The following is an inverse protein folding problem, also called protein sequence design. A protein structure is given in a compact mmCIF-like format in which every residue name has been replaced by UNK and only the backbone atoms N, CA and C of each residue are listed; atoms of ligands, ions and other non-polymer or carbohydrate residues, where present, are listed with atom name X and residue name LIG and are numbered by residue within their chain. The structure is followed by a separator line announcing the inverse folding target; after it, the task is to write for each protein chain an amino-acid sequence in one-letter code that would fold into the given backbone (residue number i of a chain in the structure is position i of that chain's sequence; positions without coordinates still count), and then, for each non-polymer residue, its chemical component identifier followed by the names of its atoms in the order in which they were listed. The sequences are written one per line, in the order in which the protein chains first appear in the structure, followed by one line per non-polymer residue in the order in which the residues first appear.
data_IF_226194780977
#
_entry.id   IF_226194780977
#
_cell.length_a   1.000
_cell.length_b   1.000
_cell.length_c   1.000
_cell.angle_alpha   90.00
_cell.angle_beta   90.00
_cell.angle_gamma   90.00
#
_symmetry.space_group_name_H-M   'P 1'
#
loop_
_entity.id
_entity.type
_entity.pdbx_description
1 polymer ?
#
# COMPACT_ATOMS: atom_id res chain seq x y z
N UNK A 1 -17.69 -50.53 -39.35
CA UNK A 1 -18.18 -50.34 -37.91
C UNK A 1 -17.93 -49.04 -37.45
N UNK A 2 -18.98 -48.52 -37.34
CA UNK A 2 -19.04 -47.10 -36.97
C UNK A 2 -19.16 -46.66 -35.75
N UNK A 3 -17.94 -46.41 -34.83
CA UNK A 3 -17.52 -45.51 -33.75
C UNK A 3 -18.30 -44.65 -33.55
N UNK A 4 -18.96 -44.50 -32.53
CA UNK A 4 -20.05 -43.04 -31.99
C UNK A 4 -19.51 -42.79 -31.17
N UNK A 5 -18.34 -41.53 -31.29
CA UNK A 5 -17.95 -40.69 -30.08
C UNK A 5 -19.27 -39.70 -29.29
N UNK A 6 -19.03 -39.97 -28.24
CA UNK A 6 -20.21 -39.16 -27.62
C UNK A 6 -19.63 -38.48 -26.42
N UNK A 7 -19.36 -37.07 -26.53
CA UNK A 7 -18.54 -36.09 -25.74
C UNK A 7 -19.69 -36.03 -24.42
N UNK A 8 -19.21 -36.12 -23.34
CA UNK A 8 -20.26 -36.33 -22.38
C UNK A 8 -19.48 -35.16 -21.44
N UNK A 9 -20.17 -33.56 -20.54
CA UNK A 9 -20.08 -32.75 -19.97
C UNK A 9 -20.70 -32.20 -18.89
N UNK A 10 -19.60 -32.41 -18.04
CA UNK A 10 -20.13 -32.23 -16.54
C UNK A 10 -20.70 -31.09 -15.91
N UNK A 11 -21.72 -30.78 -16.09
CA UNK A 11 -22.61 -29.10 -15.84
C UNK A 11 -21.94 -28.53 -14.59
N UNK A 12 -22.15 -29.61 -13.35
CA UNK A 12 -21.82 -29.08 -12.23
C UNK A 12 -19.89 -28.32 -12.18
N UNK A 13 -19.69 -29.12 -12.85
CA UNK A 13 -17.62 -28.70 -12.90
C UNK A 13 -17.95 -26.89 -13.77
N UNK A 14 -19.29 -27.25 -15.51
CA UNK A 14 -19.18 -25.68 -15.34
C UNK A 14 -19.70 -24.91 -15.22
N UNK A 15 -20.54 -25.43 -14.29
CA UNK A 15 -21.06 -24.10 -13.18
C UNK A 15 -20.21 -23.45 -12.18
N UNK A 16 -19.46 -24.25 -11.71
CA UNK A 16 -18.66 -23.90 -10.77
C UNK A 16 -17.20 -23.30 -11.14
N UNK A 17 -16.99 -23.72 -12.68
CA UNK A 17 -15.58 -22.86 -13.24
C UNK A 17 -16.51 -21.48 -13.81
N UNK A 18 -17.39 -20.87 -13.90
CA UNK A 18 -18.32 -19.98 -14.26
C UNK A 18 -18.34 -19.34 -13.43
N UNK A 19 -18.78 -19.59 -12.48
CA UNK A 19 -18.77 -19.60 -10.71
C UNK A 19 -17.34 -18.47 -10.57
N UNK A 20 -16.55 -19.58 -10.51
CA UNK A 20 -14.96 -18.43 -9.79
C UNK A 20 -14.59 -17.87 -10.89
N UNK A 21 -15.01 -17.66 -12.26
CA UNK A 21 -14.17 -16.62 -13.30
C UNK A 21 -15.02 -15.55 -12.40
N UNK A 22 -16.37 -15.74 -12.63
CA UNK A 22 -17.07 -14.37 -11.81
C UNK A 22 -16.86 -13.64 -10.56
N UNK A 23 -15.90 -14.42 -9.95
CA UNK A 23 -15.55 -14.02 -8.47
C UNK A 23 -14.44 -13.56 -9.11
N UNK A 24 -13.65 -14.38 -9.51
CA UNK A 24 -12.08 -13.03 -10.25
C UNK A 24 -12.48 -12.19 -11.13
N UNK A 25 -13.34 -11.95 -11.37
CA UNK A 25 -13.50 -10.52 -12.87
C UNK A 25 -14.10 -9.67 -11.51
N UNK A 26 -14.86 -9.81 -10.49
CA UNK A 26 -15.15 -8.71 -9.36
C UNK A 26 -14.30 -8.28 -8.74
N UNK A 27 -13.23 -9.28 -8.13
CA UNK A 27 -12.33 -9.07 -7.45
C UNK A 27 -11.14 -8.18 -8.40
N UNK A 28 -10.88 -8.29 -9.45
CA UNK A 28 -10.00 -7.17 -10.39
C UNK A 28 -10.47 -6.00 -10.58
N UNK A 29 -12.23 -5.91 -10.39
CA UNK A 29 -12.75 -4.65 -10.61
C UNK A 29 -12.72 -4.13 -9.66
N UNK A 30 -13.15 -4.62 -8.78
CA UNK A 30 -12.92 -4.11 -7.18
C UNK A 30 -11.50 -3.36 -6.37
N UNK A 31 -10.67 -4.21 -6.77
CA UNK A 31 -9.36 -3.79 -6.56
C UNK A 31 -8.62 -2.49 -7.54
N UNK A 32 -9.49 -2.27 -9.01
CA UNK A 32 -8.65 -1.06 -10.07
C UNK A 32 -9.56 -0.18 -9.33
N UNK A 33 -11.01 -0.49 -9.03
CA UNK A 33 -11.66 0.62 -7.96
C UNK A 33 -10.82 1.73 -7.13
N UNK A 34 -10.76 0.69 -6.30
CA UNK A 34 -9.37 0.69 -4.90
C UNK A 34 -8.79 1.40 -5.21
N UNK A 35 -7.45 0.77 -6.03
CA UNK A 35 -6.55 2.08 -6.71
C UNK A 35 -6.60 3.06 -7.24
N UNK A 36 -7.85 3.19 -8.08
CA UNK A 36 -8.04 4.59 -8.74
C UNK A 36 -8.37 5.56 -7.97
N UNK A 37 -9.13 5.19 -6.52
CA UNK A 37 -9.42 6.17 -5.24
C UNK A 37 -8.80 6.27 -4.77
N UNK A 38 -7.82 5.79 -4.34
CA UNK A 38 -6.36 5.88 -4.07
C UNK A 38 -5.54 6.80 -4.79
N UNK A 39 -5.27 6.66 -5.63
CA UNK A 39 -4.25 7.68 -6.76
C UNK A 39 -5.57 9.18 -6.84
N UNK A 40 -6.86 8.96 -7.08
CA UNK A 40 -7.75 10.01 -6.94
C UNK A 40 -7.40 10.95 -5.51
N UNK A 41 -7.68 10.09 -4.74
CA UNK A 41 -6.97 11.26 -2.88
C UNK A 41 -5.16 11.62 -3.09
N UNK A 42 -4.53 10.74 -3.46
CA UNK A 42 -3.37 11.51 -3.61
C UNK A 42 -3.07 12.42 -4.97
N UNK A 43 -3.52 12.52 -5.57
CA UNK A 43 -3.55 13.85 -6.53
C UNK A 43 -4.28 14.99 -6.25
N UNK A 44 -5.30 14.71 -5.57
CA UNK A 44 -6.37 15.90 -4.52
C UNK A 44 -5.24 16.50 -3.64
N UNK A 45 -4.27 16.47 -3.28
CA UNK A 45 -3.37 16.59 -2.10
C UNK A 45 -2.02 17.16 -2.47
N UNK A 46 -2.08 17.86 -4.05
CA UNK A 46 -1.16 18.25 -4.32
C UNK A 46 -0.08 18.46 -4.17
N UNK A 47 0.48 16.81 -3.87
CA UNK A 47 1.77 16.32 -2.65
C UNK A 47 3.04 16.54 -3.90
N UNK A 48 4.17 17.19 -4.07
CA UNK A 48 5.67 17.18 -5.36
C UNK A 48 6.32 16.54 -4.20
N UNK A 49 7.13 15.35 -4.66
CA UNK A 49 8.05 14.88 -3.73
C UNK A 49 9.31 15.87 -4.46
N UNK A 50 9.73 16.11 -2.65
CA UNK A 50 10.55 16.96 -2.12
C UNK A 50 12.10 16.62 -2.18
N UNK A 51 12.85 17.27 -2.66
CA UNK A 51 14.45 16.28 -2.94
C UNK A 51 14.94 15.98 -1.25
N UNK A 52 15.47 15.17 -1.39
CA UNK A 52 16.47 14.72 -0.28
C UNK A 52 17.29 15.30 0.15
N UNK A 53 18.58 15.94 -0.47
CA UNK A 53 18.96 17.19 -0.62
C UNK A 53 19.69 17.36 -1.98
N UNK A 54 20.20 18.86 -2.21
CA UNK A 54 20.25 19.02 -3.20
C UNK A 54 21.52 18.58 -4.28
N UNK A 55 22.12 18.30 -3.39
CA UNK A 55 23.14 17.06 -4.57
C UNK A 55 22.79 15.95 -5.05
N UNK A 56 21.24 15.44 -4.23
CA UNK A 56 21.11 13.88 -4.65
C UNK A 56 19.58 14.07 -3.83
N UNK A 57 18.99 14.62 -5.19
CA UNK A 57 17.55 14.72 -4.98
C UNK A 57 16.79 13.80 -4.82
N UNK A 58 16.96 12.89 -5.02
CA UNK A 58 16.64 11.38 -5.80
C UNK A 58 15.15 11.59 -6.98
N UNK A 59 15.39 10.00 -7.68
CA UNK A 59 14.73 10.01 -8.53
C UNK A 59 13.62 10.33 -8.74
N UNK A 60 12.75 10.52 -8.19
CA UNK A 60 11.34 11.10 -8.44
C UNK A 60 10.99 12.39 -7.91
N UNK A 61 12.21 12.86 -7.52
CA UNK A 61 11.75 14.18 -7.06
C UNK A 61 11.21 15.56 -7.83
N UNK A 62 10.50 15.80 -7.61
CA UNK A 62 9.78 17.10 -8.37
C UNK A 62 8.63 16.57 -9.34
N UNK A 63 8.28 15.39 -8.82
CA UNK A 63 7.01 14.40 -9.64
C UNK A 63 5.58 14.77 -8.54
N UNK A 64 4.29 14.57 -8.81
CA UNK A 64 3.20 14.50 -8.09
C UNK A 64 3.00 13.04 -7.43
N UNK A 65 2.78 13.25 -6.45
CA UNK A 65 2.75 12.14 -5.42
C UNK A 65 1.38 11.93 -5.50
N UNK A 66 1.37 10.56 -7.01
CA UNK A 66 0.03 10.15 -7.47
C UNK A 66 -0.25 8.44 -7.70
N UNK A 67 0.99 8.29 -6.72
CA UNK A 67 1.34 6.50 -6.66
C UNK A 67 2.45 5.78 -5.78
N UNK A 68 2.10 4.72 -5.43
CA UNK A 68 3.10 4.15 -4.44
C UNK A 68 3.93 4.35 -4.56
N UNK A 69 5.15 4.11 -5.84
CA UNK A 69 6.67 4.93 -5.40
C UNK A 69 6.91 6.26 -5.18
N UNK A 70 6.36 6.98 -5.64
CA UNK A 70 5.71 8.53 -5.40
C UNK A 70 5.80 8.82 -3.92
N UNK A 71 4.34 8.30 -3.71
CA UNK A 71 4.36 8.04 -1.83
C UNK A 71 5.43 7.89 -1.22
N UNK A 72 6.00 6.34 -1.58
CA UNK A 72 7.23 6.32 -1.12
C UNK A 72 8.39 6.88 -0.25
N UNK A 73 8.55 7.65 -1.94
CA UNK A 73 10.03 8.80 -1.96
C UNK A 73 9.45 9.94 -1.06
N UNK A 74 8.20 10.48 -1.29
CA UNK A 74 7.83 11.36 -0.55
C UNK A 74 8.35 11.15 0.82
N UNK A 75 7.75 9.90 1.57
CA UNK A 75 7.66 9.53 3.23
C UNK A 75 9.13 9.86 3.24
N UNK A 76 10.01 8.84 2.39
CA UNK A 76 11.17 8.92 2.61
C UNK A 76 11.81 10.63 2.72
N UNK A 77 11.74 11.78 1.82
CA UNK A 77 12.85 12.55 2.09
C UNK A 77 12.04 13.16 3.19
N UNK A 78 10.59 13.48 3.74
CA UNK A 78 10.15 13.89 4.85
C UNK A 78 10.51 13.02 5.92
N UNK A 79 10.84 12.17 6.34
CA UNK A 79 11.65 11.29 6.99
C UNK A 79 13.30 11.77 7.56
N UNK A 80 13.70 12.16 5.70
CA UNK A 80 15.03 12.80 5.91
C UNK A 80 15.16 14.33 6.41
N UNK A 81 14.59 15.02 5.99
CA UNK A 81 14.10 16.70 6.27
C UNK A 81 13.95 16.50 8.24
N UNK A 82 12.93 15.59 8.49
CA UNK A 82 12.91 15.46 9.98
C UNK A 82 13.75 15.37 10.82
N UNK A 83 14.56 14.47 10.10
CA UNK A 83 15.83 14.00 10.77
C UNK A 83 17.00 15.18 11.02
N UNK A 84 17.23 15.86 9.75
CA UNK A 84 18.17 16.65 9.83
C UNK A 84 17.66 17.69 10.79
N UNK A 85 16.23 18.52 11.20
CA UNK A 85 15.74 19.16 11.58
C UNK A 85 15.58 19.06 12.78
N UNK A 86 15.90 17.58 13.68
CA UNK A 86 16.09 17.11 14.94
C UNK A 86 17.24 16.54 15.48
N UNK A 87 18.39 17.40 14.35
CA UNK A 87 19.54 16.73 14.15
C UNK A 87 19.84 14.98 15.37
N UNK A 88 19.24 14.21 14.42
CA UNK A 88 19.08 13.10 13.97
C UNK A 88 18.37 12.17 15.51
N UNK A 89 17.76 12.78 16.51
CA UNK A 89 16.87 12.44 17.89
C UNK A 89 15.31 12.52 17.48
N UNK A 90 15.14 11.68 17.60
CA UNK A 90 13.65 10.82 18.35
C UNK A 90 12.49 11.62 18.66
N UNK A 91 11.50 11.70 18.61
CA UNK A 91 10.42 12.70 19.41
C UNK A 91 10.65 11.94 20.88
N UNK A 92 10.69 11.24 21.21
CA UNK A 92 11.08 10.74 22.58
C UNK A 92 12.03 11.13 22.86
N UNK A 93 13.36 11.12 22.43
CA UNK A 93 14.76 11.62 22.92
C UNK A 93 14.53 13.40 22.97
N UNK A 94 13.14 14.33 21.83
CA UNK A 94 13.48 15.64 21.65
C UNK A 94 12.62 16.34 23.49
N UNK A 95 12.28 14.96 23.42
CA UNK A 95 10.79 15.11 24.83
C UNK A 95 11.66 15.45 26.11
N UNK A 96 12.58 14.11 26.35
CA UNK A 96 13.72 13.83 27.37
C UNK A 96 14.43 15.23 27.32
N UNK A 97 14.86 15.24 26.58
CA UNK A 97 16.44 16.81 26.12
C UNK A 97 15.09 18.17 27.07
N UNK A 98 14.10 18.24 26.30
CA UNK A 98 13.55 19.46 26.85
C UNK A 98 12.93 19.12 27.94
N UNK A 99 12.94 18.03 28.42
CA UNK A 99 13.05 17.68 29.99
C UNK A 99 13.82 18.40 30.99
N UNK A 100 15.00 17.96 30.82
CA UNK A 100 16.75 17.94 30.71
C UNK A 100 16.88 19.23 31.37
N UNK A 101 16.57 19.83 30.34
CA UNK A 101 17.02 21.38 29.75
C UNK A 101 16.12 22.63 30.62
N UNK A 102 15.10 21.90 31.18
CA UNK A 102 14.36 22.79 31.63
C UNK A 102 13.75 22.39 33.20
N UNK A 103 15.01 21.28 33.90
CA UNK A 103 15.08 20.98 34.90
C UNK A 103 16.69 21.79 35.22
N UNK A 104 17.52 21.60 34.30
CA UNK A 104 18.47 22.75 34.23
C UNK A 104 17.98 24.27 34.47
N UNK A 105 17.23 24.69 34.02
CA UNK A 105 17.01 26.39 34.24
C UNK A 105 16.94 26.53 35.16
N UNK A 106 15.56 25.46 35.77
CA UNK A 106 15.32 25.28 37.15
C UNK A 106 16.01 25.60 38.16
N UNK A 107 17.31 24.34 38.05
CA UNK A 107 18.36 24.42 38.88
C UNK A 107 19.15 25.68 38.89
N UNK A 108 19.20 26.32 38.13
CA UNK A 108 20.13 27.95 38.15
C UNK A 108 19.06 28.94 38.22
N UNK A 109 17.82 28.56 39.30
CA UNK A 109 16.74 29.66 39.45
C UNK A 109 15.84 30.29 38.54
N UNK A 110 15.43 30.10 37.47
CA UNK A 110 14.96 30.41 36.55
C UNK A 110 13.52 30.57 37.19
N UNK A 111 12.87 31.62 36.54
CA UNK A 111 11.33 31.45 36.79
C UNK A 111 10.61 30.76 35.76
N UNK A 112 9.12 30.05 36.02
CA UNK A 112 8.51 29.10 35.14
C UNK A 112 8.55 30.01 33.83
N UNK A 113 8.61 31.10 33.72
CA UNK A 113 8.07 32.35 32.42
C UNK A 113 9.54 32.32 31.76
N UNK A 114 10.83 32.58 32.43
CA UNK A 114 12.21 31.98 31.61
C UNK A 114 12.38 30.76 31.01
N UNK A 115 12.07 30.16 31.83
CA UNK A 115 12.24 28.74 30.87
C UNK A 115 11.34 28.36 29.71
N UNK A 116 10.02 29.03 29.68
CA UNK A 116 9.45 28.83 28.53
C UNK A 116 9.62 29.72 27.52
N UNK A 117 10.29 30.88 27.80
CA UNK A 117 10.75 31.78 26.87
C UNK A 117 12.54 31.26 26.52
N UNK A 118 13.14 30.50 27.39
CA UNK A 118 14.56 30.12 26.82
C UNK A 118 14.42 29.21 25.03
N UNK A 119 15.53 30.28 24.35
CA UNK A 119 15.74 29.98 22.73
C UNK A 119 16.13 28.50 23.01
N UNK A 120 16.76 27.56 23.92
CA UNK A 120 16.34 26.40 23.64
C UNK A 120 15.56 25.36 23.59
N UNK A 121 14.70 25.22 25.04
CA UNK A 121 13.28 24.89 25.32
C UNK A 121 12.48 25.36 23.97
N UNK A 122 12.41 26.34 23.46
CA UNK A 122 11.66 26.52 22.38
C UNK A 122 11.81 25.70 21.57
N UNK A 123 12.87 26.12 20.88
CA UNK A 123 14.16 25.57 19.46
C UNK A 123 13.29 23.89 19.46
N UNK A 124 13.44 23.03 20.73
CA UNK A 124 13.30 21.75 21.44
C UNK A 124 11.85 21.55 20.99
N UNK A 125 11.03 22.27 21.67
CA UNK A 125 9.30 22.33 21.66
C UNK A 125 9.31 22.25 19.84
N UNK A 126 10.12 23.07 18.83
CA UNK A 126 9.18 23.44 17.44
C UNK A 126 9.78 22.24 16.99
N UNK A 127 11.10 21.81 16.82
CA UNK A 127 11.56 20.04 16.34
C UNK A 127 10.67 19.12 16.80
N UNK A 128 9.86 19.38 18.19
CA UNK A 128 9.56 17.96 18.55
C UNK A 128 8.00 18.24 17.45
N UNK A 129 7.76 19.66 17.56
CA UNK A 129 6.51 19.71 16.85
C UNK A 129 6.84 19.12 14.92
N UNK A 130 7.82 19.72 14.83
CA UNK A 130 8.48 19.16 13.11
C UNK A 130 8.24 17.73 13.31
N UNK A 131 9.06 16.90 14.11
CA UNK A 131 9.20 15.47 14.04
C UNK A 131 7.65 14.84 14.22
N UNK A 132 6.75 15.16 14.66
CA UNK A 132 5.75 14.63 15.04
C UNK A 132 4.74 15.03 13.73
N UNK A 133 4.69 16.22 12.96
CA UNK A 133 3.88 16.46 12.13
C UNK A 133 4.99 15.50 10.67
N UNK A 134 5.87 15.20 10.42
CA UNK A 134 6.56 14.33 9.87
C UNK A 134 6.36 13.32 9.74
N UNK A 135 6.15 12.41 11.09
CA UNK A 135 5.74 11.10 11.50
C UNK A 135 4.22 11.11 11.16
N UNK A 136 3.69 11.80 11.12
CA UNK A 136 2.27 11.99 10.97
C UNK A 136 2.08 11.81 9.22
N UNK A 137 2.68 12.94 8.36
CA UNK A 137 2.48 12.83 7.19
C UNK A 137 3.20 11.14 6.52
N UNK A 138 4.26 10.94 6.68
CA UNK A 138 4.65 9.72 6.94
C UNK A 138 3.95 8.53 6.77
N UNK A 139 3.12 8.23 8.03
CA UNK A 139 2.27 7.19 8.40
C UNK A 139 1.18 7.46 7.09
N UNK A 140 0.43 8.98 7.03
CA UNK A 140 -0.59 8.68 5.71
C UNK A 140 -0.19 8.01 4.89
N UNK A 141 1.33 8.09 3.78
CA UNK A 141 1.44 8.27 3.06
C UNK A 141 1.88 6.82 2.77
N UNK A 142 2.63 5.95 3.79
CA UNK A 142 2.99 4.75 3.83
C UNK A 142 1.59 3.95 4.14
N UNK A 143 0.64 4.31 4.83
CA UNK A 143 -0.88 3.79 4.82
C UNK A 143 -1.69 3.86 3.29
N UNK A 144 -1.14 4.30 2.83
CA UNK A 144 -1.42 4.62 0.84
C UNK A 144 -0.72 3.37 0.06
N UNK A 145 0.49 3.47 0.53
CA UNK A 145 1.41 2.82 -0.31
C UNK A 145 1.03 0.94 0.27
N UNK A 146 0.77 0.71 1.73
CA UNK A 146 0.03 -0.33 1.91
C UNK A 146 -1.70 -0.75 1.33
N UNK A 147 -1.88 0.37 0.95
CA UNK A 147 -3.58 0.55 0.22
C UNK A 147 -3.02 0.12 -0.92
N UNK A 148 -2.42 0.38 -1.97
CA UNK A 148 -1.90 0.11 -3.27
C UNK A 148 -1.48 -1.37 -3.19
N UNK A 149 -0.50 -2.24 -2.36
CA UNK A 149 -0.28 -3.03 -2.50
C UNK A 149 -1.62 -4.46 -2.07
N UNK A 150 -2.12 -4.05 -1.28
CA UNK A 150 -3.39 -4.46 -0.72
C UNK A 150 -4.64 -4.50 -1.99
N UNK A 151 -4.73 -3.64 -3.26
CA UNK A 151 -5.15 -3.59 -4.02
C UNK A 151 -4.69 -4.12 -5.70
N UNK A 152 -3.39 -4.04 -5.30
CA UNK A 152 -2.90 -5.24 -6.19
C UNK A 152 -3.04 -6.89 -5.79
N UNK A 153 -2.95 -6.96 -4.66
CA UNK A 153 -3.25 -8.44 -4.16
C UNK A 153 -4.18 -8.72 -4.45
N UNK A 154 -5.55 -8.10 -4.30
CA UNK A 154 -6.94 -8.50 -4.60
C UNK A 154 -6.80 -8.75 -5.78
N UNK A 155 -6.22 -7.46 -6.99
CA UNK A 155 -6.45 -7.82 -8.46
C UNK A 155 -5.49 -9.26 -9.26
N UNK A 156 -4.36 -9.69 -8.05
CA UNK A 156 -3.78 -10.66 -8.33
C UNK A 156 -4.48 -11.75 -8.37
N UNK A 157 -5.43 -12.07 -7.24
CA UNK A 157 -6.03 -13.17 -6.77
C UNK A 157 -7.38 -13.52 -7.84
N UNK A 158 -7.59 -12.28 -8.07
CA UNK A 158 -8.84 -12.23 -9.12
C UNK A 158 -8.64 -12.94 -10.18
N UNK A 159 -7.33 -12.62 -10.54
CA UNK A 159 -6.55 -13.08 -12.00
C UNK A 159 -6.08 -14.42 -11.92
N UNK A 160 -5.74 -14.98 -10.61
CA UNK A 160 -5.72 -16.48 -10.44
C UNK A 160 -6.97 -17.53 -10.23
N UNK A 161 -8.32 -16.57 -9.95
CA UNK A 161 -8.90 -17.51 -9.63
C UNK A 161 -9.62 -17.44 -11.06
N UNK A 162 -9.97 -16.33 -12.18
CA UNK A 162 -10.20 -16.15 -13.55
C UNK A 162 -9.50 -17.48 -14.27
N UNK A 163 -8.34 -17.53 -13.96
CA UNK A 163 -7.21 -18.51 -14.56
C UNK A 163 -7.77 -20.09 -13.94
N UNK A 164 -7.81 -19.91 -13.01
CA UNK A 164 -8.55 -21.22 -12.01
C UNK A 164 -9.89 -21.69 -12.88
N UNK A 165 -10.82 -21.10 -12.44
CA UNK A 165 -11.96 -21.26 -13.13
C UNK A 165 -12.52 -21.03 -14.47
N UNK A 166 -11.20 -20.67 -15.63
CA UNK A 166 -11.11 -21.29 -17.09
C UNK A 166 -10.98 -22.90 -17.09
N UNK A 167 -9.55 -22.82 -16.65
CA UNK A 167 -8.69 -24.21 -16.27
C UNK A 167 -9.62 -25.45 -15.64
N UNK A 168 -11.05 -24.98 -15.11
CA UNK A 168 -12.03 -25.88 -14.42
C UNK A 168 -13.00 -26.45 -15.59
N UNK A 169 -13.28 -25.23 -16.34
CA UNK A 169 -14.69 -25.37 -17.67
C UNK A 169 -13.56 -26.00 -18.51
N UNK A 170 -12.55 -25.87 -18.90
CA UNK A 170 -11.67 -26.30 -19.96
C UNK A 170 -11.87 -28.30 -20.40
N UNK A 171 -11.78 -28.66 -18.83
CA UNK A 171 -11.50 -30.03 -18.27
C UNK A 171 -13.02 -30.75 -18.07
N UNK A 172 -13.88 -29.98 -18.34
CA UNK A 172 -15.58 -30.57 -17.82
C UNK A 172 -15.57 -31.28 -19.36
N UNK A 173 -15.15 -31.60 -20.32
CA UNK A 173 -15.33 -32.09 -21.55
C UNK A 173 -14.55 -33.46 -21.75
N UNK A 174 -15.31 -34.41 -21.35
CA UNK A 174 -14.56 -35.86 -21.76
C UNK A 174 -15.35 -36.84 -22.69
N UNK A 175 -14.07 -36.84 -23.98
CA UNK A 175 -14.59 -38.11 -24.60
C UNK A 175 -14.76 -39.18 -24.43
N UNK A 176 -16.15 -39.91 -24.49
CA UNK A 176 -16.20 -41.78 -23.91
C UNK A 176 -16.24 -42.09 -25.11
N UNK A 177 -15.55 -42.99 -25.45
CA UNK A 177 -15.87 -43.75 -26.80
C UNK A 177 -16.66 -45.05 -26.41
N UNK A 178 -17.60 -45.09 -27.01
CA UNK A 178 -19.01 -46.45 -26.98
C UNK A 178 -18.29 -46.99 -27.98
N UNK A 179 -18.16 -48.56 -27.69
CA UNK A 179 -17.81 -49.55 -28.23
C UNK A 179 -19.75 -49.97 -28.64
N UNK A 180 -19.49 -49.98 -29.93
CA UNK A 180 -21.28 -50.79 -30.36
C UNK A 180 -21.11 -52.46 -30.00
N UNK A 181 -22.04 -52.65 -29.47
CA UNK A 181 -22.56 -53.95 -29.40
C UNK A 181 -23.19 -54.56 -30.18
N UNK A 182 -22.52 -55.58 -30.55
CA UNK A 182 -23.09 -56.69 -31.28
C UNK A 182 -24.30 -57.56 -31.00
N UNK A 183 -25.70 -57.17 -32.17
CA UNK A 183 -26.28 -57.76 -31.30
C UNK A 183 -26.23 -59.54 -31.73
N UNK A 184 -26.49 -60.14 -30.79
CA UNK A 184 -26.34 -61.84 -30.64
C UNK A 184 -27.57 -62.14 -31.24
N UNK A 185 -27.60 -62.61 -32.42
CA UNK A 185 -28.45 -63.67 -33.56
C UNK A 185 -28.84 -65.06 -33.41
#
# INVERSE_FOLDING_TARGET
MSTTTTNSTNPTVKLIGLLTIIAGAIMIIAGGVTWGAVTSQLKAEEIVVSAVTEDEPGSLAGKPVAGPFTAFAQANAINHHALAASEGRTYAQIGDDAKALKAELAADGASESEIAEDEGVVALASARTTVMNGSFLRTALFSSVIAYGVAALVIGLGVLFAILGFALRSTSTTTVVSTPVVPQA
#
